data_IF_488744397216
#
_entry.id   IF_488744397216
#
_cell.length_a   1.000
_cell.length_b   1.000
_cell.length_c   1.000
_cell.angle_alpha   90.00
_cell.angle_beta   90.00
_cell.angle_gamma   90.00
#
_symmetry.space_group_name_H-M   'P 1'
#
loop_
_entity.id
_entity.type
_entity.pdbx_description
1 polymer ?
#
# COMPACT_ATOMS: atom_id res chain seq x y z
N UNK A 1 15.40 -0.18 3.19
CA UNK A 1 16.18 -0.03 3.97
C UNK A 1 17.27 1.17 4.24
N UNK A 2 18.27 0.56 3.09
CA UNK A 2 19.99 1.00 2.85
C UNK A 2 19.89 2.43 1.71
N UNK A 3 19.03 2.77 1.09
CA UNK A 3 18.58 4.02 0.62
C UNK A 3 17.90 5.25 1.82
N UNK A 4 16.92 5.00 2.73
CA UNK A 4 17.46 5.64 3.39
C UNK A 4 17.80 6.42 4.22
N UNK A 5 18.96 5.42 5.52
CA UNK A 5 20.21 5.56 5.74
C UNK A 5 21.02 6.47 5.09
N UNK A 6 21.24 5.89 3.52
CA UNK A 6 21.82 7.51 2.69
C UNK A 6 21.40 8.51 2.27
N UNK A 7 20.01 8.56 2.34
CA UNK A 7 19.38 9.69 2.59
C UNK A 7 19.58 11.08 3.60
N UNK A 8 19.13 9.94 4.75
CA UNK A 8 19.70 10.97 5.93
C UNK A 8 21.11 11.00 6.40
N UNK A 9 22.04 10.67 5.68
CA UNK A 9 23.23 10.83 5.49
C UNK A 9 23.70 12.12 4.98
N UNK A 10 23.16 12.01 3.57
CA UNK A 10 23.69 12.79 2.61
C UNK A 10 22.98 14.13 2.98
N UNK A 11 21.66 14.25 4.06
CA UNK A 11 20.78 15.19 4.63
C UNK A 11 21.74 16.03 5.59
N UNK A 12 22.14 15.06 6.57
CA UNK A 12 23.42 15.43 7.43
C UNK A 12 24.42 16.26 6.99
N UNK A 13 24.93 15.61 5.95
CA UNK A 13 26.64 16.25 5.37
C UNK A 13 26.18 17.31 4.67
N UNK A 14 25.07 17.69 3.77
CA UNK A 14 24.76 19.17 3.02
C UNK A 14 24.19 20.00 3.93
N UNK A 15 23.83 19.63 5.65
CA UNK A 15 23.57 20.51 6.48
C UNK A 15 21.47 20.70 6.19
N UNK A 16 21.36 20.06 5.50
CA UNK A 16 19.65 19.56 5.20
C UNK A 16 18.91 19.28 6.73
N UNK A 17 19.63 18.31 6.96
CA UNK A 17 19.18 18.15 8.31
C UNK A 17 20.28 18.03 9.65
N UNK A 18 19.70 18.69 10.75
CA UNK A 18 20.18 18.60 11.69
C UNK A 18 20.64 17.23 12.51
N UNK A 19 21.52 17.19 13.41
CA UNK A 19 21.41 15.74 14.37
C UNK A 19 20.64 15.41 14.76
N UNK A 20 19.88 16.47 15.56
CA UNK A 20 18.47 15.86 16.19
C UNK A 20 17.76 15.63 14.90
N UNK A 21 17.26 15.68 13.92
CA UNK A 21 16.37 15.22 12.90
C UNK A 21 17.00 13.94 12.62
N UNK A 22 18.37 13.85 12.08
CA UNK A 22 18.46 12.40 11.60
C UNK A 22 18.73 11.59 12.92
N UNK A 23 18.99 12.04 13.83
CA UNK A 23 18.99 10.91 15.00
C UNK A 23 16.82 10.23 15.11
N UNK A 24 16.57 11.33 15.25
CA UNK A 24 15.13 11.09 14.97
C UNK A 24 14.59 10.14 13.83
N UNK A 25 15.08 10.26 12.75
CA UNK A 25 14.68 9.46 11.17
C UNK A 25 15.13 8.00 12.05
N UNK A 26 16.42 7.96 12.31
CA UNK A 26 16.81 6.66 12.81
C UNK A 26 16.11 5.76 14.08
N UNK A 27 15.29 6.42 14.71
CA UNK A 27 14.89 5.91 15.69
C UNK A 27 13.50 5.42 14.91
N UNK A 28 13.23 6.23 13.54
CA UNK A 28 11.78 5.78 12.78
C UNK A 28 11.74 4.54 12.71
N UNK A 29 13.05 4.86 12.08
CA UNK A 29 13.34 3.41 10.66
C UNK A 29 13.40 2.00 11.78
N UNK A 30 13.91 2.16 12.91
CA UNK A 30 14.14 1.19 14.11
C UNK A 30 12.63 0.64 14.08
N UNK A 31 11.85 1.53 14.98
CA UNK A 31 10.78 1.17 14.73
C UNK A 31 9.82 1.10 13.62
N UNK A 32 9.94 1.39 12.51
CA UNK A 32 9.36 0.69 11.73
C UNK A 32 9.70 -0.72 11.11
N UNK A 33 11.13 -1.11 11.18
CA UNK A 33 12.06 -2.45 11.33
C UNK A 33 11.24 -3.74 12.33
N UNK A 34 11.02 -3.03 13.95
CA UNK A 34 10.34 -3.62 14.85
C UNK A 34 8.91 -4.03 14.15
N UNK A 35 8.28 -3.29 13.78
CA UNK A 35 6.63 -3.55 13.24
C UNK A 35 6.95 -4.20 11.98
N UNK A 36 7.75 -4.39 11.80
CA UNK A 36 7.69 -5.51 9.99
C UNK A 36 7.52 -7.19 10.58
N UNK A 37 7.79 -7.57 11.82
CA UNK A 37 7.96 -8.66 12.80
C UNK A 37 6.90 -9.12 12.73
N UNK A 38 5.50 -7.98 12.96
CA UNK A 38 4.15 -8.03 13.35
C UNK A 38 3.35 -8.69 12.29
N UNK A 39 4.07 -8.89 11.15
CA UNK A 39 3.09 -9.13 9.37
C UNK A 39 3.28 -10.39 9.33
N UNK A 40 3.69 -11.03 10.04
CA UNK A 40 4.04 -13.00 10.16
C UNK A 40 2.03 -13.29 10.12
N UNK A 41 1.46 -11.89 11.11
CA UNK A 41 0.09 -12.34 11.47
C UNK A 41 -0.94 -12.64 9.69
N UNK A 42 -0.49 -11.78 9.16
CA UNK A 42 -1.42 -11.49 8.05
C UNK A 42 -1.26 -12.39 6.52
N UNK A 43 -0.06 -13.23 6.56
CA UNK A 43 0.46 -14.46 5.49
C UNK A 43 -0.73 -15.00 5.34
N UNK A 44 -1.62 -16.08 6.11
CA UNK A 44 -2.68 -16.75 5.68
C UNK A 44 -3.74 -16.16 4.88
N UNK A 45 -3.96 -14.86 5.51
CA UNK A 45 -5.16 -13.72 4.83
C UNK A 45 -4.50 -13.31 3.70
N UNK A 46 -3.52 -13.25 3.25
CA UNK A 46 -2.69 -12.91 1.41
C UNK A 46 -3.08 -13.61 1.04
N UNK A 47 -2.57 -15.07 1.39
CA UNK A 47 -2.68 -16.35 0.82
C UNK A 47 -4.47 -16.77 0.38
N UNK A 48 -5.20 -16.77 1.19
CA UNK A 48 -6.42 -16.85 0.76
C UNK A 48 -7.08 -15.92 -0.05
N UNK A 49 -7.18 -14.62 0.36
CA UNK A 49 -7.03 -13.16 -0.74
C UNK A 49 -6.72 -13.69 -2.29
N UNK A 50 -5.12 -14.20 -2.75
CA UNK A 50 -4.67 -14.11 -3.86
C UNK A 50 -5.31 -15.67 -4.18
N UNK A 51 -6.03 -16.69 -3.56
CA UNK A 51 -6.69 -17.62 -3.80
C UNK A 51 -7.58 -17.61 -4.36
N UNK A 52 -8.43 -16.36 -4.08
CA UNK A 52 -9.90 -16.40 -4.63
C UNK A 52 -9.42 -15.27 -5.68
N UNK A 53 -9.21 -14.77 -5.87
CA UNK A 53 -8.46 -13.45 -6.43
C UNK A 53 -7.33 -14.13 -8.44
N UNK A 54 -7.01 -14.74 -7.60
CA UNK A 54 -5.54 -15.42 -8.85
C UNK A 54 -5.93 -15.67 -10.40
N UNK A 55 -7.56 -15.82 -10.89
CA UNK A 55 -8.42 -15.93 -12.10
C UNK A 55 -8.73 -14.55 -12.44
N UNK A 56 -8.42 -13.04 -12.12
CA UNK A 56 -8.68 -12.04 -12.62
C UNK A 56 -8.04 -11.85 -13.72
N UNK A 57 -8.31 -11.33 -14.49
CA UNK A 57 -8.18 -11.03 -15.84
C UNK A 57 -7.04 -9.99 -16.11
N UNK A 58 -6.88 -9.13 -14.82
CA UNK A 58 -6.11 -8.14 -14.16
C UNK A 58 -6.23 -7.47 -12.64
N UNK A 59 -5.37 -7.38 -12.33
CA UNK A 59 -4.85 -6.62 -10.99
C UNK A 59 -4.58 -5.50 -10.65
N UNK A 60 -5.10 -4.49 -10.26
CA UNK A 60 -4.71 -3.30 -10.46
C UNK A 60 -4.51 -2.56 -8.70
N UNK A 61 -3.25 -2.43 -8.37
CA UNK A 61 -2.35 -1.93 -7.48
C UNK A 61 -2.80 -0.59 -6.98
N UNK A 62 -3.01 -0.04 -6.15
CA UNK A 62 -3.21 1.77 -6.31
C UNK A 62 -2.81 1.95 -4.42
N UNK A 63 -2.08 3.28 -4.53
CA UNK A 63 -1.85 4.24 -3.36
C UNK A 63 -1.92 5.55 -3.91
N UNK A 64 -1.82 6.18 -3.12
CA UNK A 64 -1.41 7.67 -3.24
C UNK A 64 0.08 7.89 -2.13
N UNK A 65 0.66 9.16 -2.60
CA UNK A 65 1.97 9.51 -2.11
C UNK A 65 3.13 8.74 -1.87
N UNK A 66 3.75 7.84 -0.99
CA UNK A 66 4.76 7.65 -0.82
C UNK A 66 4.83 6.02 -1.50
N UNK A 67 3.63 5.76 -1.03
CA UNK A 67 3.21 4.44 -1.24
C UNK A 67 2.68 3.87 -3.20
N UNK A 68 2.88 5.08 -3.68
CA UNK A 68 2.62 4.73 -5.25
C UNK A 68 3.76 3.84 -5.71
N UNK A 69 4.91 3.93 -5.70
CA UNK A 69 6.07 3.12 -6.10
C UNK A 69 5.68 2.07 -5.14
N UNK A 70 5.29 1.72 -4.04
CA UNK A 70 5.51 0.57 -3.28
C UNK A 70 4.19 -0.53 -4.13
N UNK A 71 2.78 -0.08 -5.15
CA UNK A 71 2.18 -0.53 -5.41
C UNK A 71 2.55 -0.75 -6.94
N UNK A 72 3.63 -0.33 -7.11
CA UNK A 72 4.27 -0.72 -8.71
C UNK A 72 5.13 -1.68 -8.42
N UNK A 73 5.57 -1.76 -7.45
CA UNK A 73 6.36 -2.84 -6.89
C UNK A 73 5.63 -4.28 -7.24
N UNK A 74 4.77 -3.79 -6.17
CA UNK A 74 3.43 -5.24 -6.25
C UNK A 74 3.11 -5.57 -7.72
N UNK A 75 2.84 -4.83 -8.17
CA UNK A 75 1.98 -5.27 -9.43
C UNK A 75 3.37 -5.84 -10.03
N UNK A 76 4.18 -5.55 -10.40
CA UNK A 76 5.82 -6.09 -10.71
C UNK A 76 5.71 -7.26 -10.02
N UNK A 77 5.79 -7.76 -9.25
CA UNK A 77 5.87 -8.99 -8.31
C UNK A 77 4.53 -9.70 -8.96
N UNK A 78 3.44 -9.64 -9.05
CA UNK A 78 2.61 -10.08 -9.81
C UNK A 78 2.77 -10.48 -10.58
N UNK A 79 3.21 -10.11 -11.52
CA UNK A 79 3.37 -9.85 -13.11
C UNK A 79 4.79 -11.08 -13.51
N UNK A 80 5.51 -10.73 -12.75
CA UNK A 80 6.85 -11.58 -12.56
C UNK A 80 6.46 -13.31 -11.96
N UNK A 81 5.78 -13.27 -11.06
CA UNK A 81 5.60 -14.69 -10.02
C UNK A 81 4.43 -15.04 -10.42
N UNK A 82 3.25 -14.93 -10.83
CA UNK A 82 2.09 -15.09 -10.89
C UNK A 82 1.58 -15.34 -12.83
N UNK A 83 2.19 -14.65 -13.34
CA UNK A 83 2.30 -14.05 -14.74
C UNK A 83 1.00 -13.86 -15.33
N UNK A 84 0.00 -13.43 -14.60
CA UNK A 84 -1.14 -12.32 -14.68
C UNK A 84 -0.85 -10.85 -14.95
N UNK A 85 -1.58 -10.40 -15.35
CA UNK A 85 -1.51 -9.11 -15.49
C UNK A 85 -1.82 -7.88 -14.24
N UNK A 86 -1.07 -7.18 -14.41
CA UNK A 86 -1.14 -6.31 -13.23
C UNK A 86 -0.63 -4.49 -13.41
N UNK A 87 -1.16 -4.09 -12.69
CA UNK A 87 -0.64 -2.66 -13.26
C UNK A 87 -0.76 -1.49 -10.94
N UNK A 88 0.49 -1.18 -11.30
CA UNK A 88 0.38 -0.14 -10.28
C UNK A 88 0.32 1.33 -10.77
N UNK A 89 -0.21 2.17 -9.64
CA UNK A 89 -0.48 3.50 -10.13
C UNK A 89 -1.47 4.19 -9.14
N UNK A 90 -0.92 5.26 -8.93
CA UNK A 90 -1.76 6.45 -8.37
C UNK A 90 -3.13 6.42 -8.24
N UNK A 91 -3.81 6.76 -7.05
CA UNK A 91 -5.50 5.96 -7.35
C UNK A 91 -6.30 7.91 -8.14
N UNK A 92 -5.58 8.76 -7.52
CA UNK A 92 -6.13 10.11 -8.77
C UNK A 92 -5.77 9.60 -9.70
N UNK A 93 -5.03 9.00 -10.75
CA UNK A 93 -4.93 9.01 -11.92
C UNK A 93 -5.70 7.49 -12.44
N UNK A 94 -5.90 6.78 -11.65
CA UNK A 94 -6.94 5.47 -11.79
C UNK A 94 -8.40 6.14 -11.85
N UNK A 95 -8.80 6.87 -10.73
CA UNK A 95 -9.96 7.83 -11.07
C UNK A 95 -10.33 8.41 -12.33
N UNK A 96 -9.39 8.94 -12.97
CA UNK A 96 -9.50 10.03 -14.13
C UNK A 96 -9.34 8.97 -15.68
N UNK A 97 -10.19 7.88 -15.25
CA UNK A 97 -10.34 7.18 -16.58
C UNK A 97 -10.31 5.28 -16.60
N UNK A 98 -9.00 5.11 -15.61
CA UNK A 98 -8.67 3.65 -15.73
C UNK A 98 -9.79 3.13 -15.04
N UNK A 99 -10.87 3.34 -14.06
CA UNK A 99 -11.44 2.91 -13.72
C UNK A 99 -12.50 2.52 -14.49
N UNK A 100 -12.65 2.68 -15.58
CA UNK A 100 -14.12 2.06 -16.65
C UNK A 100 -13.79 1.12 -17.44
N UNK A 101 -12.17 0.43 -16.98
CA UNK A 101 -11.73 -0.51 -17.28
C UNK A 101 -12.09 -1.45 -16.75
N UNK A 102 -12.65 -1.49 -15.38
CA UNK A 102 -12.99 -2.25 -14.32
C UNK A 102 -14.50 -2.16 -13.81
N UNK A 103 -14.88 -4.08 -13.43
CA UNK A 103 -16.07 -4.67 -13.40
C UNK A 103 -15.79 -5.59 -11.94
N UNK A 104 -16.75 -6.48 -11.78
CA UNK A 104 -17.27 -6.77 -10.46
C UNK A 104 -15.92 -8.72 -10.68
N UNK A 105 -15.18 -8.29 -11.60
CA UNK A 105 -13.92 -9.70 -11.97
C UNK A 105 -12.94 -9.05 -11.77
N UNK A 106 -12.65 -7.70 -11.65
CA UNK A 106 -11.35 -7.02 -11.88
C UNK A 106 -10.73 -6.45 -9.78
N UNK A 107 -10.08 -7.39 -9.03
CA UNK A 107 -9.77 -6.70 -7.71
C UNK A 107 -8.85 -5.50 -8.01
N UNK A 108 -9.12 -4.63 -7.05
CA UNK A 108 -8.51 -3.19 -6.37
C UNK A 108 -7.79 -3.60 -5.26
N UNK A 109 -6.49 -3.58 -5.27
CA UNK A 109 -5.53 -3.48 -4.08
C UNK A 109 -5.01 -2.45 -3.81
N UNK A 110 -5.82 -1.80 -2.69
CA UNK A 110 -5.40 -0.47 -2.41
C UNK A 110 -4.18 -0.54 -0.88
N UNK A 111 -3.14 0.23 -1.18
CA UNK A 111 -2.42 1.01 0.04
C UNK A 111 -2.91 1.88 0.32
N UNK A 112 -3.56 1.95 1.63
CA UNK A 112 -3.71 3.70 1.98
C UNK A 112 -3.38 3.49 3.91
N UNK A 113 -2.04 3.81 4.12
CA UNK A 113 -1.70 4.07 5.63
C UNK A 113 -2.46 5.24 6.23
N UNK A 114 -3.03 5.30 7.39
CA UNK A 114 -3.73 6.37 8.06
C UNK A 114 -2.96 7.55 7.83
N UNK A 115 -3.54 8.93 6.95
CA UNK A 115 -3.02 9.95 6.95
C UNK A 115 -3.49 10.56 5.54
N UNK A 116 -2.97 11.41 4.88
CA UNK A 116 -3.27 12.38 4.09
C UNK A 116 -4.30 12.14 3.01
N UNK A 117 -3.85 10.08 2.20
CA UNK A 117 -4.53 9.55 1.32
C UNK A 117 -5.78 8.98 1.83
N UNK A 118 -6.36 9.10 2.96
CA UNK A 118 -7.20 9.16 3.29
C UNK A 118 -8.84 9.26 2.06
N UNK A 119 -8.97 10.43 1.72
CA UNK A 119 -9.99 10.83 0.83
C UNK A 119 -9.47 10.29 -0.30
N UNK A 120 -8.61 10.66 -0.99
CA UNK A 120 -8.65 9.81 -2.16
C UNK A 120 -8.49 8.04 -1.84
N UNK A 121 -8.57 7.28 -0.72
CA UNK A 121 -9.27 5.99 -0.51
C UNK A 121 -10.99 6.11 -0.56
N UNK A 122 -11.48 7.14 0.06
CA UNK A 122 -12.71 6.61 0.28
C UNK A 122 -13.64 7.23 -1.11
N UNK A 123 -12.62 7.49 -2.08
CA UNK A 123 -13.25 8.09 -3.60
C UNK A 123 -13.56 6.96 -4.34
N UNK A 124 -11.99 6.46 -4.05
CA UNK A 124 -12.03 5.13 -4.93
C UNK A 124 -12.63 4.19 -4.46
N UNK A 125 -12.83 3.67 -2.76
CA UNK A 125 -13.94 2.44 -2.20
C UNK A 125 -15.47 3.08 -2.80
N UNK A 126 -15.69 4.25 -3.22
CA UNK A 126 -17.03 4.70 -3.48
C UNK A 126 -17.48 4.73 -4.66
N UNK A 127 -16.36 4.78 -5.78
CA UNK A 127 -16.43 4.51 -6.91
C UNK A 127 -16.52 2.78 -7.15
N UNK A 128 -15.38 2.22 -6.72
CA UNK A 128 -15.52 0.59 -6.70
C UNK A 128 -17.07 0.03 -6.61
N UNK A 129 -17.38 0.72 -5.25
CA UNK A 129 -18.42 -0.19 -5.13
C UNK A 129 -19.44 0.00 -5.85
N UNK A 130 -19.82 1.02 -6.42
CA UNK A 130 -20.77 1.39 -7.81
C UNK A 130 -20.32 0.99 -8.94
N UNK A 131 -19.43 0.29 -9.37
CA UNK A 131 -19.20 -0.84 -10.88
C UNK A 131 -18.89 -2.14 -10.26
N UNK A 132 -19.10 -2.64 -8.78
CA UNK A 132 -19.14 -4.17 -7.87
C UNK A 132 -17.47 -4.44 -8.43
N UNK A 133 -16.76 -3.79 -8.25
CA UNK A 133 -15.15 -4.41 -8.08
C UNK A 133 -14.57 -4.27 -6.71
N UNK A 134 -14.45 -5.46 -6.55
CA UNK A 134 -14.02 -6.11 -5.05
C UNK A 134 -12.50 -5.08 -4.59
N UNK A 135 -12.68 -4.99 -4.04
CA UNK A 135 -11.26 -3.99 -3.08
C UNK A 135 -10.63 -5.18 -2.13
N UNK A 136 -9.52 -4.94 -2.28
CA UNK A 136 -8.92 -5.31 -0.89
C UNK A 136 -8.32 -4.22 -0.40
N UNK A 137 -8.21 -3.84 1.10
CA UNK A 137 -7.19 -2.32 1.87
C UNK A 137 -6.35 -3.29 2.62
N UNK A 138 -5.14 -2.37 2.24
CA UNK A 138 -4.08 -2.59 2.91
C UNK A 138 -4.01 -1.49 3.82
N UNK A 139 -4.40 -1.25 5.26
CA UNK A 139 -4.47 -0.03 6.29
C UNK A 139 -4.48 -0.20 7.67
N UNK A 140 -3.95 0.69 7.99
CA UNK A 140 -3.77 0.91 9.69
C UNK A 140 -4.63 2.13 10.08
N UNK A 141 -5.62 2.87 9.10
CA UNK A 141 -6.57 3.39 9.55
C UNK A 141 -7.90 2.16 10.36
N UNK A 142 -8.34 3.06 11.46
CA UNK A 142 -9.09 1.92 12.22
C UNK A 142 -10.85 2.41 11.62
N UNK A 143 -10.79 3.39 10.90
CA UNK A 143 -12.27 3.90 10.58
C UNK A 143 -13.07 3.04 9.77
N UNK A 144 -14.07 3.02 10.46
CA UNK A 144 -15.17 2.07 10.60
C UNK A 144 -15.07 1.88 9.03
N UNK A 145 -15.89 3.30 8.27
CA UNK A 145 -16.14 3.44 6.77
C UNK A 145 -15.31 2.79 5.65
N UNK A 146 -14.37 2.43 5.79
CA UNK A 146 -13.45 1.92 5.23
C UNK A 146 -14.38 0.55 5.22
N UNK A 147 -14.06 -0.20 5.99
CA UNK A 147 -14.76 -1.67 6.35
C UNK A 147 -16.30 -1.55 5.72
N UNK A 148 -16.88 -0.88 6.00
CA UNK A 148 -18.43 -0.70 4.56
C UNK A 148 -18.32 -1.15 3.64
N UNK A 149 -17.22 -0.45 3.11
CA UNK A 149 -17.28 0.22 1.80
C UNK A 149 -16.24 -0.90 1.03
N UNK A 150 -14.78 -1.69 1.96
CA UNK A 150 -14.00 -2.49 1.35
C UNK A 150 -14.76 -3.51 1.40
N UNK A 151 -14.44 -5.04 0.35
CA UNK A 151 -14.66 -6.04 0.15
C UNK A 151 -13.80 -6.71 1.55
N UNK A 152 -12.63 -6.42 1.63
CA UNK A 152 -11.52 -6.73 2.32
C UNK A 152 -10.89 -6.11 3.23
N UNK A 153 -10.53 -6.12 4.13
CA UNK A 153 -9.35 -5.37 5.20
C UNK A 153 -8.57 -5.96 5.71
N UNK A 154 -7.16 -5.57 5.51
CA UNK A 154 -5.81 -6.31 5.77
C UNK A 154 -5.40 -5.10 6.63
N UNK A 155 -5.79 -5.30 7.94
CA UNK A 155 -5.13 -4.38 8.94
C UNK A 155 -3.40 -4.15 8.98
N UNK A 156 -2.83 -3.65 8.77
CA UNK A 156 -1.72 -3.04 8.86
C UNK A 156 -0.97 -2.62 10.21
N UNK A 157 0.06 -3.24 11.19
CA UNK A 157 0.66 -2.82 11.93
C UNK A 157 0.57 -0.41 11.33
N UNK A 158 0.32 0.09 12.76
CA UNK A 158 0.43 1.35 12.65
C UNK A 158 1.24 2.10 13.16
N UNK A 159 0.79 3.69 13.14
CA UNK A 159 1.79 4.59 14.15
C UNK A 159 3.26 4.84 13.30
N UNK A 160 3.84 4.11 12.10
CA UNK A 160 4.50 4.84 11.26
C UNK A 160 4.42 6.02 10.49
N UNK A 161 5.73 6.56 10.34
CA UNK A 161 6.16 7.80 9.66
C UNK A 161 5.50 7.58 8.38
N UNK A 162 4.28 8.59 7.39
CA UNK A 162 4.34 7.98 6.01
C UNK A 162 5.16 7.83 4.99
N UNK A 163 6.46 8.22 5.10
CA UNK A 163 7.60 8.06 4.67
C UNK A 163 8.27 6.96 4.43
N UNK A 164 7.90 6.32 5.52
CA UNK A 164 8.16 4.92 5.93
C UNK A 164 7.40 3.91 5.74
N UNK A 165 6.44 4.13 5.71
CA UNK A 165 5.41 3.26 5.53
C UNK A 165 5.64 2.19 4.03
N UNK A 166 6.23 2.49 2.84
CA UNK A 166 6.33 1.85 1.97
C UNK A 166 7.61 0.53 2.36
N UNK A 167 8.42 0.55 3.20
CA UNK A 167 9.31 -0.49 3.88
C UNK A 167 7.91 -1.50 4.74
N UNK A 168 6.74 -1.65 5.29
CA UNK A 168 5.99 -1.88 5.32
C UNK A 168 4.90 -2.96 4.88
N UNK A 169 4.22 -2.10 3.85
CA UNK A 169 3.33 -2.11 2.95
C UNK A 169 3.86 -2.85 1.58
N UNK A 170 5.01 -3.12 1.21
CA UNK A 170 5.37 -3.60 0.47
C UNK A 170 5.60 -5.17 1.32
N UNK A 171 5.69 -5.52 2.16
CA UNK A 171 6.03 -7.02 2.77
C UNK A 171 4.55 -8.06 2.21
N UNK A 172 3.51 -7.39 2.68
CA UNK A 172 2.20 -8.33 2.03
C UNK A 172 2.05 -8.10 0.83
N UNK A 173 2.72 -7.50 -0.31
CA UNK A 173 2.46 -7.08 -1.95
C UNK A 173 4.13 -8.59 -2.60
N UNK A 174 4.63 -9.09 -1.88
CA UNK A 174 5.23 -10.27 -1.63
C UNK A 174 5.02 -11.34 -1.50
N UNK A 175 4.09 -11.36 -0.66
CA UNK A 175 3.58 -12.99 -0.08
C UNK A 175 1.98 -13.09 -1.24
#
# INVERSE_FOLDING_TARGET
TAVYLLAIAIGLANGHLTARQAAWWDTQLEKTVQKSAQLGGITEQMYQLAAQYKNAPIHHCLAAGPNVGTVEEGALKIIEMAWVPAEGREMEDFLHGRYREVDETTPLLLVAPLGPSKEKLMDTLGSAKRIYAPTIVLTDDPDPAIARLAAHVVKMPGGVDEFLTPLLYITPLWL
#
